data_IF_411537416082
#
_entry.id   IF_411537416082
#
_cell.length_a   1.000
_cell.length_b   1.000
_cell.length_c   1.000
_cell.angle_alpha   90.00
_cell.angle_beta   90.00
_cell.angle_gamma   90.00
#
_symmetry.space_group_name_H-M   'P 1'
#
loop_
_entity.id
_entity.type
_entity.pdbx_description
1 polymer ?
#
# COMPACT_ATOMS: atom_id res chain seq x y z
N UNK A 1 18.56 -0.88 -3.23
CA UNK A 1 16.95 -0.67 -4.87
C UNK A 1 18.29 -0.42 -5.90
N UNK A 2 18.67 0.96 -5.78
CA UNK A 2 18.81 1.28 -7.08
C UNK A 2 19.94 0.56 -7.92
N UNK A 3 21.22 0.07 -7.08
CA UNK A 3 22.06 -0.91 -7.66
C UNK A 3 21.45 -2.24 -8.36
N UNK A 4 20.31 -2.60 -7.87
CA UNK A 4 19.84 -3.77 -8.31
C UNK A 4 18.88 -3.50 -9.37
N UNK A 5 18.19 -2.50 -9.23
CA UNK A 5 17.09 -1.76 -10.19
C UNK A 5 18.29 -1.64 -11.49
N UNK A 6 18.92 -1.02 -11.79
CA UNK A 6 20.42 -1.26 -12.52
C UNK A 6 20.41 -2.50 -13.10
N UNK A 7 20.92 -3.83 -12.16
CA UNK A 7 21.09 -4.56 -12.86
C UNK A 7 20.11 -5.44 -13.12
N UNK A 8 19.07 -5.20 -12.82
CA UNK A 8 17.79 -5.90 -13.15
C UNK A 8 17.26 -5.55 -14.63
N UNK A 9 18.16 -4.54 -15.63
CA UNK A 9 17.93 -4.08 -16.65
C UNK A 9 18.81 -4.42 -17.56
N UNK A 10 19.92 -5.30 -16.98
CA UNK A 10 21.41 -5.76 -17.53
C UNK A 10 21.13 -7.32 -17.98
N UNK A 11 19.94 -8.17 -17.35
CA UNK A 11 19.48 -9.19 -17.49
C UNK A 11 19.27 -9.80 -18.63
N UNK A 12 19.50 -11.03 -19.15
CA UNK A 12 18.91 -11.67 -20.24
C UNK A 12 19.04 -13.22 -20.18
N UNK A 13 17.54 -13.70 -20.43
CA UNK A 13 17.93 -15.23 -20.36
C UNK A 13 17.26 -15.78 -21.43
N UNK A 14 17.68 -16.70 -22.00
CA UNK A 14 16.80 -17.81 -23.24
C UNK A 14 16.16 -18.84 -22.33
N UNK A 15 14.95 -18.98 -22.76
CA UNK A 15 14.26 -19.95 -22.34
C UNK A 15 14.65 -21.19 -23.10
N UNK A 16 13.39 -22.42 -22.49
CA UNK A 16 13.90 -23.71 -23.26
C UNK A 16 12.88 -24.06 -24.73
N UNK A 17 12.24 -22.66 -24.87
CA UNK A 17 11.25 -22.35 -26.54
C UNK A 17 12.48 -21.81 -27.31
N UNK A 18 13.78 -21.19 -26.68
CA UNK A 18 15.04 -20.39 -27.85
C UNK A 18 14.35 -18.97 -27.59
N UNK A 19 13.29 -18.50 -26.82
CA UNK A 19 13.02 -17.34 -26.90
C UNK A 19 13.81 -16.64 -25.87
N UNK A 20 14.68 -15.18 -26.37
CA UNK A 20 15.22 -14.33 -25.50
C UNK A 20 14.64 -13.95 -24.78
N UNK A 21 14.44 -13.25 -23.45
CA UNK A 21 13.80 -12.10 -23.05
C UNK A 21 14.52 -11.11 -22.35
N UNK A 22 15.04 -10.17 -22.17
CA UNK A 22 15.75 -8.75 -21.75
C UNK A 22 15.38 -8.04 -21.13
N UNK A 23 16.39 -8.00 -19.90
CA UNK A 23 15.40 -6.32 -18.93
C UNK A 23 15.27 -5.41 -19.44
N UNK A 24 15.70 -4.74 -20.59
CA UNK A 24 15.39 -3.87 -21.46
C UNK A 24 13.81 -4.02 -21.34
N UNK A 25 13.22 -5.05 -22.43
CA UNK A 25 11.80 -5.05 -22.41
C UNK A 25 11.65 -5.42 -21.48
N UNK A 26 11.31 -6.02 -20.25
CA UNK A 26 10.45 -6.09 -18.98
C UNK A 26 9.99 -4.11 -18.87
N UNK A 27 11.65 -3.47 -18.76
CA UNK A 27 11.54 -2.03 -18.50
C UNK A 27 10.35 -1.27 -19.10
N UNK A 28 10.31 -1.75 -20.15
CA UNK A 28 9.16 -0.95 -21.75
C UNK A 28 7.84 -1.69 -21.33
N UNK A 29 7.91 -3.09 -20.85
CA UNK A 29 6.18 -3.51 -19.96
C UNK A 29 6.14 -2.55 -18.95
N UNK A 30 6.93 -2.14 -18.28
CA UNK A 30 6.66 -1.57 -16.75
C UNK A 30 6.06 -0.10 -17.16
N UNK A 31 6.71 0.61 -18.31
CA UNK A 31 7.07 2.06 -18.47
C UNK A 31 6.17 2.40 -19.65
N UNK A 32 6.24 1.38 -20.62
CA UNK A 32 4.89 2.09 -21.44
C UNK A 32 3.48 1.73 -21.31
N UNK A 33 2.49 2.81 -21.24
CA UNK A 33 1.80 2.50 -21.06
C UNK A 33 0.69 1.58 -22.84
N UNK A 34 0.04 0.51 -22.37
CA UNK A 34 -1.11 0.05 -22.94
C UNK A 34 -2.68 0.36 -23.13
N UNK A 35 -2.66 1.32 -23.80
CA UNK A 35 -4.41 1.68 -23.99
C UNK A 35 -5.30 0.89 -24.73
N UNK A 36 -4.42 -0.65 -25.17
CA UNK A 36 -5.42 -1.50 -26.22
C UNK A 36 -6.32 -2.04 -25.43
N UNK A 37 -7.97 -1.78 -25.69
CA UNK A 37 -8.93 -2.36 -25.18
C UNK A 37 -9.56 -1.31 -24.06
N UNK A 38 -8.97 -0.20 -24.14
CA UNK A 38 -9.28 0.67 -22.68
C UNK A 38 -10.63 1.53 -22.85
N UNK A 39 -11.49 0.54 -22.07
CA UNK A 39 -13.13 1.27 -22.16
C UNK A 39 -12.83 2.06 -20.46
N UNK A 40 -13.99 3.29 -20.47
CA UNK A 40 -14.08 3.94 -19.53
C UNK A 40 -14.07 3.21 -18.25
N UNK A 41 -15.06 2.49 -18.29
CA UNK A 41 -15.20 1.19 -17.01
C UNK A 41 -13.96 0.88 -16.52
N UNK A 42 -13.12 0.43 -17.53
CA UNK A 42 -11.72 -0.17 -17.46
C UNK A 42 -10.94 0.80 -16.42
N UNK A 43 -10.85 1.99 -17.21
CA UNK A 43 -9.91 3.64 -16.81
C UNK A 43 -10.36 3.29 -15.53
N UNK A 44 -11.55 3.73 -15.19
CA UNK A 44 -12.32 4.26 -13.66
C UNK A 44 -11.88 2.67 -12.88
N UNK A 45 -11.69 1.68 -13.50
CA UNK A 45 -11.11 0.49 -12.60
C UNK A 45 -9.68 0.67 -12.04
N UNK A 46 -9.04 0.86 -13.08
CA UNK A 46 -7.49 1.01 -12.79
C UNK A 46 -7.53 2.14 -12.30
N UNK A 47 -8.39 3.25 -12.23
CA UNK A 47 -8.10 4.79 -11.25
C UNK A 47 -8.34 4.21 -9.97
N UNK A 48 -9.00 3.71 -9.59
CA UNK A 48 -9.65 2.98 -8.13
C UNK A 48 -8.63 2.14 -7.23
N UNK A 49 -8.29 1.31 -8.11
CA UNK A 49 -6.91 0.26 -7.59
C UNK A 49 -5.68 1.11 -7.26
N UNK A 50 -5.40 1.87 -8.21
CA UNK A 50 -4.14 2.78 -7.89
C UNK A 50 -4.20 3.68 -7.04
N UNK A 51 -5.79 4.12 -6.34
CA UNK A 51 -6.52 5.05 -5.61
C UNK A 51 -6.35 3.98 -4.41
N UNK A 52 -6.47 2.93 -4.43
CA UNK A 52 -6.44 2.24 -3.20
C UNK A 52 -4.81 1.82 -2.51
N UNK A 53 -4.30 1.83 -3.58
CA UNK A 53 -2.80 1.18 -3.30
C UNK A 53 -2.15 2.81 -2.85
N UNK A 54 -2.14 3.43 -3.51
CA UNK A 54 -2.27 5.22 -2.53
C UNK A 54 -2.49 5.26 -1.09
N UNK A 55 -3.21 4.97 -1.15
CA UNK A 55 -3.93 4.80 0.72
C UNK A 55 -3.44 3.75 1.45
N UNK A 56 -3.51 2.24 1.01
CA UNK A 56 -2.12 1.52 1.75
C UNK A 56 -0.80 2.30 2.32
N UNK A 57 -0.27 2.36 0.45
CA UNK A 57 1.03 2.82 1.12
C UNK A 57 1.42 4.11 1.83
N UNK A 58 0.71 5.00 1.89
CA UNK A 58 0.65 6.42 2.74
C UNK A 58 0.14 5.75 4.38
N UNK A 59 -0.04 5.09 4.44
CA UNK A 59 -0.84 5.21 5.28
C UNK A 59 -1.91 5.37 6.33
N UNK A 60 -2.86 6.56 4.91
CA UNK A 60 -3.86 6.43 5.20
C UNK A 60 -4.95 6.39 5.88
N UNK A 61 -5.52 6.70 6.73
CA UNK A 61 -6.85 6.06 7.32
C UNK A 61 -6.31 5.17 8.51
N UNK A 62 -5.03 4.77 8.75
CA UNK A 62 -4.87 3.84 9.59
C UNK A 62 -4.40 4.35 10.83
N UNK A 63 -4.66 5.65 10.81
CA UNK A 63 -4.37 6.50 12.29
C UNK A 63 -3.09 6.59 12.62
N UNK A 64 -1.73 6.03 11.73
CA UNK A 64 -0.64 6.28 11.82
C UNK A 64 -0.22 8.13 11.83
N UNK A 65 -0.60 8.72 10.30
CA UNK A 65 -0.01 10.02 10.42
C UNK A 65 -0.98 10.46 11.27
N UNK A 66 -2.16 10.57 12.09
CA UNK A 66 -2.79 11.11 13.32
C UNK A 66 -1.90 10.76 14.26
N UNK A 67 -1.36 10.04 14.75
CA UNK A 67 -0.58 9.80 16.02
C UNK A 67 1.13 10.18 15.56
N UNK A 68 1.12 10.27 14.62
CA UNK A 68 2.80 10.91 14.46
C UNK A 68 2.28 12.45 14.50
N UNK A 69 1.55 12.94 13.78
CA UNK A 69 0.99 14.03 13.60
C UNK A 69 0.74 15.09 15.19
N UNK A 70 0.34 14.06 16.39
CA UNK A 70 0.23 14.79 17.48
C UNK A 70 1.80 14.73 18.43
N UNK A 71 3.08 14.37 17.66
CA UNK A 71 4.26 14.44 18.09
C UNK A 71 5.26 15.15 17.36
N UNK A 72 4.29 15.63 16.56
CA UNK A 72 5.26 17.29 15.64
C UNK A 72 5.05 18.61 16.58
N UNK A 73 6.32 18.61 16.78
CA UNK A 73 6.43 20.52 17.62
C UNK A 73 5.58 21.82 15.81
N UNK A 74 5.38 22.57 17.17
CA UNK A 74 4.84 23.37 16.33
C UNK A 74 5.70 23.69 15.64
N UNK A 75 7.00 24.60 15.56
CA UNK A 75 7.73 24.74 14.64
C UNK A 75 8.05 24.15 13.44
N UNK A 76 7.31 22.80 13.01
CA UNK A 76 7.74 22.24 11.90
C UNK A 76 7.18 22.37 10.84
N UNK A 77 7.49 22.65 9.57
CA UNK A 77 6.68 22.73 8.33
C UNK A 77 5.96 21.82 7.67
N UNK A 78 4.54 21.26 8.15
CA UNK A 78 3.75 19.98 7.71
C UNK A 78 3.98 20.52 6.55
N UNK A 79 3.43 21.54 5.34
CA UNK A 79 3.44 21.09 4.05
C UNK A 79 4.83 20.73 3.32
N UNK A 80 5.89 21.13 3.80
CA UNK A 80 7.29 20.59 3.12
C UNK A 80 7.19 19.28 3.85
N UNK A 81 7.04 18.72 4.87
CA UNK A 81 7.33 17.73 5.47
C UNK A 81 6.35 16.71 4.58
N UNK A 82 5.02 16.80 4.54
CA UNK A 82 3.93 16.08 3.29
C UNK A 82 4.65 16.16 2.00
N UNK A 83 5.28 16.81 1.40
CA UNK A 83 5.58 17.02 -0.06
C UNK A 83 7.12 15.96 0.16
N UNK A 84 7.87 16.00 1.12
CA UNK A 84 8.98 15.08 1.33
C UNK A 84 8.01 13.28 1.14
N UNK A 85 7.14 13.14 2.13
CA UNK A 85 6.70 12.20 2.16
C UNK A 85 5.96 11.41 0.78
N UNK A 86 5.41 12.34 0.26
CA UNK A 86 4.67 12.10 -0.90
C UNK A 86 5.77 11.72 -2.27
N UNK A 87 6.94 12.69 -2.61
CA UNK A 87 8.03 12.44 -3.69
C UNK A 87 8.90 11.13 -3.24
N UNK A 88 9.32 10.46 -1.63
CA UNK A 88 10.15 9.79 -1.55
C UNK A 88 8.90 8.18 -1.82
N UNK A 89 8.07 8.41 -0.94
CA UNK A 89 7.15 7.28 -1.42
C UNK A 89 7.10 6.49 -3.01
N UNK A 90 6.67 8.07 -3.77
CA UNK A 90 6.43 7.77 -5.10
C UNK A 90 7.67 6.84 -6.06
N UNK A 91 8.82 8.02 -5.32
CA UNK A 91 10.26 7.30 -5.62
C UNK A 91 10.91 5.92 -5.28
N UNK A 92 10.21 5.84 -4.77
CA UNK A 92 11.18 4.47 -3.61
C UNK A 92 9.78 3.36 -4.46
N UNK A 93 8.87 3.34 -5.06
CA UNK A 93 7.54 2.87 -5.43
C UNK A 93 7.89 2.36 -6.86
N UNK A 94 8.74 3.10 -7.58
CA UNK A 94 8.92 3.36 -8.60
C UNK A 94 10.23 2.49 -9.40
N UNK A 95 11.24 2.62 -8.35
CA UNK A 95 12.43 2.28 -8.29
C UNK A 95 12.08 0.68 -7.51
N UNK A 96 11.17 0.20 -6.60
CA UNK A 96 10.92 -0.89 -6.38
C UNK A 96 10.24 -1.87 -7.70
N UNK A 97 9.18 -0.93 -8.67
CA UNK A 97 9.03 -1.53 -9.97
C UNK A 97 9.89 -1.53 -11.00
N UNK A 98 10.81 -0.79 -11.21
CA UNK A 98 12.63 -1.50 -11.63
C UNK A 98 13.09 -2.17 -11.48
N UNK A 99 12.92 -2.47 -10.04
CA UNK A 99 13.71 -3.94 -9.69
C UNK A 99 12.98 -4.47 -10.03
N UNK A 100 11.96 -5.17 -9.55
CA UNK A 100 10.78 -6.47 -9.90
C UNK A 100 10.43 -6.32 -11.00
N UNK A 101 10.04 -5.63 -11.50
CA UNK A 101 8.83 -6.46 -12.98
C UNK A 101 10.12 -6.58 -14.26
N UNK A 102 11.31 -6.06 -14.32
CA UNK A 102 11.98 -6.65 -15.43
C UNK A 102 12.79 -8.29 -15.11
N UNK A 103 13.27 -7.53 -14.01
CA UNK A 103 13.53 -9.24 -13.50
C UNK A 103 12.95 -10.23 -13.51
N UNK A 104 11.48 -9.79 -12.65
CA UNK A 104 10.24 -11.28 -13.23
C UNK A 104 10.02 -11.42 -15.12
N UNK A 105 10.18 -10.40 -15.34
CA UNK A 105 9.84 -10.75 -16.92
C UNK A 105 10.96 -11.40 -17.81
N UNK A 106 11.70 -11.08 -17.71
CA UNK A 106 13.46 -11.88 -17.96
C UNK A 106 13.50 -13.48 -17.66
N UNK A 107 13.17 -13.60 -16.67
CA UNK A 107 13.26 -15.75 -16.47
C UNK A 107 11.95 -15.99 -16.10
N UNK A 108 10.40 -15.14 -15.91
CA UNK A 108 9.20 -15.54 -16.12
C UNK A 108 8.12 -15.49 -16.94
N UNK A 109 8.54 -14.43 -17.91
CA UNK A 109 7.51 -13.93 -18.87
C UNK A 109 6.57 -13.08 -17.61
N UNK A 110 5.36 -12.65 -18.93
CA UNK A 110 4.44 -11.91 -18.21
C UNK A 110 3.26 -12.88 -17.36
N UNK A 111 3.28 -14.21 -17.54
CA UNK A 111 2.45 -14.99 -16.58
C UNK A 111 2.95 -15.44 -15.49
N UNK A 112 4.40 -14.84 -14.91
CA UNK A 112 4.97 -14.82 -13.70
C UNK A 112 4.71 -13.47 -13.18
N UNK A 113 3.88 -12.72 -13.30
CA UNK A 113 4.31 -11.60 -12.77
C UNK A 113 2.64 -11.39 -12.05
N UNK A 114 2.34 -11.74 -11.04
CA UNK A 114 1.55 -12.31 -9.60
C UNK A 114 1.36 -11.18 -9.27
N UNK A 115 0.87 -10.87 -8.35
CA UNK A 115 0.31 -9.72 -6.91
C UNK A 115 0.02 -10.01 -5.72
N UNK A 116 0.69 -9.52 -5.04
CA UNK A 116 0.72 -9.18 -3.25
C UNK A 116 1.91 -10.20 -2.88
N UNK A 117 1.45 -11.21 -1.82
CA UNK A 117 2.85 -12.46 -1.25
C UNK A 117 2.90 -12.97 -2.21
N UNK A 118 2.31 -13.55 -3.14
CA UNK A 118 3.29 -14.66 -4.56
C UNK A 118 3.62 -14.09 -5.26
N UNK A 119 3.92 -13.14 -5.68
CA UNK A 119 5.12 -12.27 -6.34
C UNK A 119 6.30 -12.38 -5.37
N UNK A 120 6.24 -11.89 -3.95
CA UNK A 120 7.23 -11.79 -3.53
C UNK A 120 7.90 -13.54 -2.75
N UNK A 121 6.77 -14.41 -2.35
CA UNK A 121 7.58 -15.53 -1.70
C UNK A 121 7.59 -16.55 -2.51
N UNK A 122 6.94 -16.65 -3.99
CA UNK A 122 6.99 -17.57 -5.11
C UNK A 122 7.88 -16.85 -6.07
N UNK A 123 7.33 -15.91 -6.91
CA UNK A 123 7.47 -15.56 -7.94
C UNK A 123 9.53 -15.35 -7.87
N UNK A 124 9.80 -13.97 -6.93
CA UNK A 124 11.15 -13.41 -6.80
C UNK A 124 12.29 -14.54 -6.42
N UNK A 125 11.74 -16.00 -5.21
CA UNK A 125 12.81 -16.59 -4.88
C UNK A 125 13.48 -17.58 -6.34
N UNK A 126 12.37 -17.82 -7.09
CA UNK A 126 12.31 -18.49 -8.40
C UNK A 126 13.35 -17.48 -9.37
N UNK A 127 13.47 -16.64 -9.69
CA UNK A 127 14.19 -15.56 -9.77
C UNK A 127 15.38 -15.33 -9.88
N UNK A 128 15.64 -15.26 -8.37
CA UNK A 128 17.16 -15.25 -7.67
C UNK A 128 17.31 -17.05 -7.99
N UNK A 129 16.72 -18.14 -7.93
CA UNK A 129 17.74 -19.10 -8.31
C UNK A 129 18.06 -19.33 -9.49
N UNK A 130 17.25 -18.82 -10.67
CA UNK A 130 17.68 -18.63 -12.16
C UNK A 130 18.81 -17.59 -12.35
N UNK A 131 18.84 -16.92 -11.56
CA UNK A 131 20.05 -16.06 -11.51
C UNK A 131 21.28 -16.74 -11.15
N UNK A 132 21.60 -17.60 -10.37
CA UNK A 132 22.52 -18.50 -9.81
C UNK A 132 23.04 -17.80 -8.40
N UNK A 133 24.51 -17.53 -8.77
CA UNK A 133 25.82 -17.62 -7.33
C UNK A 133 25.19 -16.03 -7.44
N UNK A 134 24.92 -15.10 -7.70
CA UNK A 134 24.67 -13.96 -8.01
C UNK A 134 23.05 -13.76 -7.07
N UNK A 135 22.52 -14.22 -7.76
CA UNK A 135 21.14 -14.43 -7.29
C UNK A 135 20.91 -14.98 -5.68
N UNK A 136 21.87 -15.36 -5.26
CA UNK A 136 21.45 -15.98 -4.01
C UNK A 136 22.38 -14.63 -2.90
N UNK A 137 22.82 -13.61 -3.35
CA UNK A 137 23.68 -12.17 -2.60
C UNK A 137 22.24 -11.21 -3.17
N UNK A 138 21.92 -11.21 -3.44
CA UNK A 138 20.58 -10.11 -4.40
C UNK A 138 19.70 -10.46 -3.67
N UNK A 139 19.43 -11.72 -3.46
CA UNK A 139 17.92 -12.73 -3.05
C UNK A 139 17.93 -12.19 -1.44
N UNK A 140 19.34 -12.61 -0.61
CA UNK A 140 19.55 -12.13 0.40
C UNK A 140 19.32 -10.59 1.08
N UNK A 141 20.01 -9.67 0.32
CA UNK A 141 20.23 -7.89 0.53
C UNK A 141 18.31 -8.00 0.17
N UNK A 142 17.43 -8.22 -0.81
CA UNK A 142 16.17 -8.20 -0.80
C UNK A 142 15.88 -8.64 0.27
N UNK A 143 16.03 -9.41 0.51
CA UNK A 143 14.82 -10.04 0.95
C UNK A 143 15.08 -9.35 2.79
N UNK A 144 16.69 -9.18 3.32
CA UNK A 144 16.83 -7.95 4.28
C UNK A 144 16.48 -6.55 4.31
N UNK A 145 16.65 -6.32 2.74
CA UNK A 145 15.74 -4.61 3.17
C UNK A 145 14.18 -4.66 3.21
N UNK A 146 13.54 -5.93 2.95
CA UNK A 146 12.35 -5.81 2.72
C UNK A 146 11.99 -6.52 4.49
N UNK A 147 12.50 -6.91 4.72
CA UNK A 147 12.53 -7.37 6.58
C UNK A 147 12.82 -6.27 7.31
N UNK A 148 13.50 -4.99 7.02
CA UNK A 148 13.67 -3.64 7.75
C UNK A 148 12.34 -3.09 7.43
N UNK A 149 12.21 -3.13 6.05
CA UNK A 149 10.78 -2.09 5.58
C UNK A 149 9.75 -2.66 6.53
N UNK A 150 9.34 -3.70 6.45
CA UNK A 150 8.36 -4.49 7.28
C UNK A 150 8.29 -4.18 8.86
N UNK A 151 9.65 -4.28 9.53
CA UNK A 151 9.78 -4.34 10.63
C UNK A 151 9.44 -2.21 11.17
N UNK A 152 9.73 -1.44 10.50
CA UNK A 152 9.76 0.11 10.26
C UNK A 152 8.33 0.60 10.28
N UNK A 153 7.65 -0.36 9.57
CA UNK A 153 5.68 -0.43 9.10
C UNK A 153 5.21 -0.80 10.41
N UNK A 154 5.72 -2.40 11.43
CA UNK A 154 4.96 -2.58 12.51
C UNK A 154 5.36 -2.01 13.56
N UNK A 155 6.41 -1.28 13.55
CA UNK A 155 6.54 0.27 14.60
C UNK A 155 5.94 0.87 14.34
N UNK A 156 5.44 1.06 13.10
CA UNK A 156 4.28 2.40 13.18
C UNK A 156 3.17 2.34 13.65
N UNK A 157 2.61 0.86 13.43
CA UNK A 157 1.58 0.62 13.48
C UNK A 157 1.48 0.13 15.04
N UNK A 158 1.94 -0.32 15.59
CA UNK A 158 2.44 -0.89 17.39
C UNK A 158 2.31 0.99 17.94
N UNK A 159 2.91 2.00 17.32
CA UNK A 159 2.91 3.04 17.83
C UNK A 159 1.58 3.57 18.10
N UNK A 160 1.02 3.58 17.08
CA UNK A 160 -0.30 4.22 16.92
C UNK A 160 -1.36 3.30 17.82
N UNK A 161 -1.53 2.16 18.17
CA UNK A 161 -2.35 1.07 18.83
C UNK A 161 -1.95 1.38 20.21
N UNK A 162 -0.43 1.56 20.91
CA UNK A 162 -0.28 1.97 22.29
C UNK A 162 -0.74 3.00 22.70
N UNK A 163 -0.67 3.96 21.46
CA UNK A 163 -0.70 5.48 21.94
C UNK A 163 -2.31 5.38 22.25
N UNK A 164 -2.82 4.96 21.21
CA UNK A 164 -4.63 4.94 21.86
C UNK A 164 -4.85 4.16 22.50
N UNK A 165 -4.31 3.04 23.09
CA UNK A 165 -4.36 2.06 24.39
C UNK A 165 -4.22 2.81 25.49
N UNK A 166 -2.92 3.30 25.51
CA UNK A 166 -3.01 4.64 26.75
C UNK A 166 -3.93 5.59 26.92
N UNK A 167 -4.33 6.39 25.88
CA UNK A 167 -5.53 6.98 26.33
C UNK A 167 -6.84 6.67 26.84
N UNK A 168 -7.15 5.53 26.22
CA UNK A 168 -8.45 5.00 26.32
C UNK A 168 -8.36 4.16 27.99
N UNK A 169 -7.10 2.98 27.87
CA UNK A 169 -7.20 2.65 29.40
C UNK A 169 -6.49 3.10 30.31
N UNK A 170 -6.03 4.38 30.17
CA UNK A 170 -5.12 5.41 31.66
C UNK A 170 -3.86 4.25 32.16
N UNK A 171 -3.68 3.22 31.07
CA UNK A 171 -2.25 2.59 31.71
C UNK A 171 -0.55 2.91 31.32
N UNK A 172 0.40 2.65 31.81
CA UNK A 172 1.47 2.94 31.58
C UNK A 172 1.61 2.51 30.36
N UNK A 173 2.84 3.37 29.27
CA UNK A 173 3.21 2.72 27.82
C UNK A 173 3.76 1.44 28.01
N UNK A 174 4.76 0.74 29.08
CA UNK A 174 5.15 -0.11 29.04
C UNK A 174 4.31 -1.73 29.37
N UNK A 175 3.20 -1.16 30.15
CA UNK A 175 1.96 -2.39 29.78
C UNK A 175 1.12 -2.04 28.65
N UNK A 176 0.89 -1.24 28.24
CA UNK A 176 0.22 -1.58 26.63
C UNK A 176 1.05 -1.95 25.55
N UNK A 177 2.16 -1.38 25.64
CA UNK A 177 3.39 -2.20 24.82
C UNK A 177 3.30 -3.71 24.75
N UNK A 178 3.26 -4.55 25.71
CA UNK A 178 3.50 -5.82 26.40
C UNK A 178 1.92 -5.92 25.82
N UNK A 179 0.74 -5.77 26.59
CA UNK A 179 -0.58 -5.81 26.04
C UNK A 179 -0.66 -6.15 24.53
N UNK A 180 -0.36 -5.21 23.63
CA UNK A 180 -0.46 -4.84 22.08
C UNK A 180 0.21 -5.93 21.49
N UNK A 181 1.53 -5.95 21.97
CA UNK A 181 2.83 -6.88 21.45
C UNK A 181 2.18 -8.44 22.03
N UNK A 182 1.65 -9.16 23.06
CA UNK A 182 1.24 -10.41 22.75
C UNK A 182 0.24 -10.38 22.23
N UNK A 183 -0.86 -9.62 22.17
CA UNK A 183 -2.27 -9.71 21.25
C UNK A 183 -1.70 -10.21 19.68
N UNK A 184 -0.77 -8.89 19.05
CA UNK A 184 -0.33 -8.82 17.80
C UNK A 184 0.27 -10.35 17.26
N UNK A 185 0.99 -10.55 18.27
CA UNK A 185 2.01 -12.33 18.25
C UNK A 185 1.04 -13.13 18.21
N UNK A 186 -0.08 -13.40 18.94
CA UNK A 186 -1.25 -14.32 19.20
C UNK A 186 -2.02 -13.80 17.74
N UNK A 187 -1.69 -13.33 17.32
CA UNK A 187 -2.91 -13.12 16.19
C UNK A 187 -2.30 -13.06 14.91
N UNK A 188 -1.06 -13.12 14.65
CA UNK A 188 0.10 -13.02 13.82
C UNK A 188 -0.12 -14.95 13.49
N UNK A 189 -0.10 -15.64 14.66
CA UNK A 189 0.14 -16.84 15.14
C UNK A 189 -1.12 -17.59 13.89
N UNK A 190 -2.37 -17.05 14.77
CA UNK A 190 -3.50 -17.62 14.17
C UNK A 190 -3.53 -17.38 12.91
N UNK A 191 -3.56 -16.07 12.01
CA UNK A 191 -3.71 -16.12 10.69
C UNK A 191 -2.85 -16.41 9.93
N UNK A 192 -0.72 -16.99 10.45
CA UNK A 192 0.02 -17.99 9.99
C UNK A 192 -0.46 -19.14 9.79
N UNK A 193 -0.93 -19.84 10.71
CA UNK A 193 -1.79 -20.85 10.34
C UNK A 193 -3.06 -21.23 10.13
N UNK A 194 -3.61 -20.31 9.14
CA UNK A 194 -4.62 -19.82 8.05
C UNK A 194 -4.10 -20.54 6.85
N UNK A 195 -3.04 -20.28 6.59
CA UNK A 195 -2.18 -21.27 5.38
C UNK A 195 -1.73 -22.64 5.60
N UNK A 196 -1.87 -23.42 6.57
CA UNK A 196 -1.74 -24.81 6.97
C UNK A 196 -2.96 -25.32 7.90
N UNK A 197 -2.61 -25.40 9.05
CA UNK A 197 -3.36 -26.08 10.29
C UNK A 197 -4.95 -25.40 9.97
N UNK A 198 -5.34 -24.19 10.25
CA UNK A 198 -6.74 -23.49 10.12
C UNK A 198 -7.18 -23.02 8.28
N UNK A 199 -6.69 -23.95 7.59
CA UNK A 199 -6.59 -23.42 5.91
C UNK A 199 -8.52 -23.52 5.94
N UNK A 200 -8.82 -22.86 5.57
CA UNK A 200 -10.33 -22.51 4.83
C UNK A 200 -10.36 -21.45 3.58
N UNK A 201 -11.47 -21.60 2.88
CA UNK A 201 -12.11 -20.87 1.97
C UNK A 201 -13.49 -20.25 2.33
N UNK A 202 -13.67 -18.72 2.41
CA UNK A 202 -14.82 -18.44 2.07
C UNK A 202 -15.16 -17.88 0.91
N UNK A 203 -15.82 -17.49 0.50
CA UNK A 203 -16.55 -16.48 -0.58
C UNK A 203 -16.90 -14.83 -0.05
N UNK A 204 -16.04 -13.94 -0.35
CA UNK A 204 -16.33 -12.90 0.00
C UNK A 204 -16.94 -12.07 -1.26
N UNK A 205 -17.49 -10.74 -0.59
CA UNK A 205 -18.72 -10.30 -1.48
C UNK A 205 -18.71 -9.85 -2.18
N UNK A 206 -17.00 -9.30 -2.45
CA UNK A 206 -16.40 -8.48 -3.90
C UNK A 206 -16.55 -9.66 -4.81
N UNK A 207 -16.13 -11.27 -4.57
CA UNK A 207 -16.65 -12.38 -5.67
C UNK A 207 -15.05 -13.06 -5.43
N UNK A 208 -14.44 -12.72 -4.63
CA UNK A 208 -13.03 -13.63 -4.39
C UNK A 208 -13.23 -14.97 -3.40
N UNK A 209 -12.82 -15.46 -3.35
CA UNK A 209 -12.10 -16.61 -2.55
C UNK A 209 -11.11 -16.42 -1.57
N UNK A 210 -11.07 -16.15 -0.29
CA UNK A 210 -10.31 -15.34 1.01
C UNK A 210 -10.46 -16.88 1.56
N UNK A 211 -8.95 -16.90 1.90
CA UNK A 211 -8.20 -17.48 3.36
C UNK A 211 -8.49 -16.46 4.26
N UNK A 212 -7.82 -16.80 6.12
CA UNK A 212 -7.83 -16.35 6.77
C UNK A 212 -7.30 -14.85 6.39
N UNK A 213 -6.24 -14.55 6.00
CA UNK A 213 -5.16 -13.40 5.88
C UNK A 213 -6.38 -12.53 4.94
N UNK A 214 -6.39 -13.17 3.28
CA UNK A 214 -7.66 -12.38 3.11
C UNK A 214 -8.87 -12.07 3.71
N UNK A 215 -9.13 -12.74 4.07
CA UNK A 215 -10.64 -12.10 5.06
C UNK A 215 -9.96 -10.88 5.93
N UNK A 216 -9.07 -10.83 7.22
CA UNK A 216 -8.79 -9.64 7.52
C UNK A 216 -8.32 -8.58 6.81
N UNK A 217 -7.49 -9.00 6.09
CA UNK A 217 -7.20 -7.54 4.98
C UNK A 217 -8.66 -7.56 4.05
N UNK A 218 -9.61 -7.95 3.51
CA UNK A 218 -10.80 -7.44 3.33
C UNK A 218 -11.59 -6.57 4.45
N UNK A 219 -11.60 -7.04 5.34
CA UNK A 219 -12.26 -6.46 6.54
C UNK A 219 -11.36 -4.87 7.08
N UNK A 220 -10.09 -5.11 6.59
CA UNK A 220 -9.42 -3.80 7.26
C UNK A 220 -9.53 -2.88 6.04
N UNK A 221 -9.03 -3.12 5.04
CA UNK A 221 -8.45 -2.55 3.61
C UNK A 221 -9.77 -2.12 2.52
N UNK A 222 -10.52 -3.28 2.64
CA UNK A 222 -11.58 -3.28 1.69
C UNK A 222 -12.69 -2.35 2.38
N UNK A 223 -12.99 -2.96 3.86
CA UNK A 223 -14.33 -2.04 4.28
C UNK A 223 -14.29 -0.91 4.92
N UNK A 224 -13.01 -0.94 6.00
CA UNK A 224 -12.97 0.07 7.17
C UNK A 224 -12.44 1.02 6.48
N UNK A 225 -10.72 0.88 6.05
CA UNK A 225 -10.20 1.99 5.52
C UNK A 225 -11.03 2.81 4.21
N UNK A 226 -11.58 2.57 3.52
CA UNK A 226 -12.25 3.76 3.01
C UNK A 226 -13.64 3.97 3.35
N UNK A 227 -14.28 3.07 4.25
CA UNK A 227 -15.42 3.72 5.21
C UNK A 227 -14.99 4.98 6.42
N UNK A 228 -13.90 4.91 7.00
CA UNK A 228 -12.82 5.49 7.86
C UNK A 228 -12.93 7.11 6.80
N UNK A 229 -11.72 6.86 6.14
CA UNK A 229 -11.64 7.82 5.01
C UNK A 229 -12.64 8.88 4.46
N UNK A 230 -14.00 8.18 4.34
CA UNK A 230 -14.78 8.90 4.05
C UNK A 230 -15.37 9.88 5.07
N UNK A 231 -15.63 8.86 6.30
CA UNK A 231 -15.93 10.19 7.33
C UNK A 231 -15.08 11.00 7.86
N UNK A 232 -13.93 10.54 7.53
CA UNK A 232 -12.90 11.87 7.93
C UNK A 232 -12.70 12.93 7.37
N UNK A 233 -12.81 12.39 5.80
CA UNK A 233 -13.32 13.46 4.57
C UNK A 233 -14.56 14.27 4.89
N UNK A 234 -15.29 13.89 5.24
CA UNK A 234 -16.84 14.65 5.51
C UNK A 234 -16.61 15.71 6.95
N UNK A 235 -16.37 15.04 7.83
CA UNK A 235 -15.46 15.51 8.82
C UNK A 235 -14.77 16.57 8.71
N UNK A 236 -13.50 16.49 8.39
CA UNK A 236 -12.35 17.65 7.81
C UNK A 236 -13.00 18.59 6.24
N UNK A 237 -14.00 17.84 5.79
CA UNK A 237 -14.19 19.07 4.65
C UNK A 237 -15.59 20.11 4.69
N UNK A 238 -16.33 19.13 5.78
CA UNK A 238 -17.88 20.19 5.80
C UNK A 238 -18.12 20.32 7.64
N UNK A 239 -17.76 19.54 8.28
CA UNK A 239 -17.68 19.61 10.05
C UNK A 239 -16.67 20.69 10.43
N UNK A 240 -15.53 20.57 10.25
CA UNK A 240 -14.35 21.06 10.75
C UNK A 240 -14.10 22.73 9.85
N UNK A 241 -14.38 22.15 8.35
CA UNK A 241 -13.78 23.28 7.50
C UNK A 241 -12.60 22.71 7.38
N UNK A 242 -12.14 23.06 5.96
CA UNK A 242 -10.83 23.16 4.96
C UNK A 242 -10.24 24.38 5.57
N UNK A 243 -10.88 25.48 6.03
CA UNK A 243 -9.65 26.46 6.32
C UNK A 243 -9.42 26.26 7.86
N UNK A 244 -9.65 25.03 8.78
CA UNK A 244 -9.01 25.33 9.96
C UNK A 244 -7.52 24.64 10.03
N UNK A 245 -7.53 23.48 8.86
CA UNK A 245 -5.93 22.75 8.37
C UNK A 245 -5.69 23.58 7.63
N UNK A 246 -5.97 24.81 6.32
CA UNK A 246 -4.77 25.68 6.34
C UNK A 246 -4.55 26.59 7.16
N UNK A 247 -5.35 26.83 8.29
CA UNK A 247 -4.63 27.79 9.27
C UNK A 247 -3.43 27.02 10.10
N UNK A 248 -3.74 26.16 10.46
CA UNK A 248 -2.95 25.05 10.61
C UNK A 248 -1.67 25.06 9.73
N UNK A 249 -1.62 24.60 8.56
CA UNK A 249 -0.36 24.91 8.11
C UNK A 249 0.02 26.12 7.78
N UNK A 250 -0.26 27.11 8.32
CA UNK A 250 -0.01 28.45 7.22
C UNK A 250 0.11 28.66 9.14
N UNK A 251 0.40 28.57 9.97
CA UNK A 251 0.68 29.03 11.25
C UNK A 251 1.80 29.68 11.97
N UNK A 252 3.02 29.18 10.99
CA UNK A 252 4.60 29.50 11.10
C UNK A 252 4.98 31.09 10.24
N UNK A 253 3.99 31.03 9.69
CA UNK A 253 4.07 32.11 8.60
C UNK A 253 4.60 31.26 7.15
N UNK A 254 4.17 30.13 6.89
CA UNK A 254 4.32 29.30 5.81
C UNK A 254 3.40 29.29 4.74
N UNK A 255 3.53 29.15 3.33
CA UNK A 255 2.43 29.80 2.24
C UNK A 255 2.27 28.02 1.64
N UNK A 256 0.64 27.89 1.71
CA UNK A 256 0.35 26.67 1.49
C UNK A 256 -0.41 26.96 -0.34
N UNK A 257 0.68 27.22 -0.76
CA UNK A 257 -0.20 28.00 -2.13
C UNK A 257 -1.21 26.54 -2.95
N UNK A 258 -1.27 25.34 -2.75
CA UNK A 258 -2.51 24.56 -2.86
C UNK A 258 -3.83 24.72 -2.10
N UNK A 259 -4.06 25.75 -0.95
CA UNK A 259 -5.16 25.91 -0.51
C UNK A 259 -6.34 25.45 -1.27
N UNK A 260 -6.55 26.44 -2.15
CA UNK A 260 -7.92 26.71 -2.95
C UNK A 260 -8.56 25.27 -3.60
N UNK A 261 -7.24 24.19 -4.08
CA UNK A 261 -7.32 23.15 -4.72
C UNK A 261 -7.52 22.28 -3.44
N UNK A 262 -6.52 22.04 -2.44
CA UNK A 262 -7.04 21.45 -0.91
C UNK A 262 -8.51 21.43 -0.64
N UNK A 263 -8.76 22.81 -0.54
CA UNK A 263 -10.39 23.28 -0.35
C UNK A 263 -11.67 22.25 -1.04
N UNK A 264 -11.08 22.54 -2.11
CA UNK A 264 -12.07 21.64 -3.48
C UNK A 264 -12.03 20.48 -2.97
N UNK A 265 -10.86 19.79 -3.24
CA UNK A 265 -10.60 18.37 -2.93
C UNK A 265 -11.50 18.20 -2.13
N UNK A 266 -11.08 18.56 -0.50
CA UNK A 266 -11.72 17.75 0.49
C UNK A 266 -13.24 18.00 0.94
N UNK A 267 -13.72 19.10 0.18
CA UNK A 267 -15.07 19.26 -0.09
C UNK A 267 -16.05 18.26 -0.93
N UNK A 268 -15.35 18.12 -2.11
CA UNK A 268 -16.21 17.33 -2.96
C UNK A 268 -15.72 16.06 -3.80
N UNK A 269 -14.43 16.18 -3.86
CA UNK A 269 -13.49 14.95 -4.79
C UNK A 269 -13.38 14.26 -4.37
N UNK A 270 -12.72 13.85 -3.17
CA UNK A 270 -12.55 13.01 -1.96
C UNK A 270 -13.42 12.19 -1.28
N UNK A 271 -14.69 12.72 -0.83
CA UNK A 271 -16.05 11.99 -0.02
C UNK A 271 -17.07 11.48 -1.41
N UNK A 272 -16.72 12.00 -2.48
CA UNK A 272 -17.04 11.23 -4.04
C UNK A 272 -16.26 9.92 -4.43
N UNK A 273 -15.08 10.11 -4.06
CA UNK A 273 -14.68 9.01 -5.03
C UNK A 273 -14.31 8.14 -3.41
N UNK A 274 -14.15 8.34 -2.19
CA UNK A 274 -14.07 7.37 -1.21
C UNK A 274 -15.63 6.62 -1.08
N UNK A 275 -16.29 7.09 -1.20
CA UNK A 275 -17.76 6.81 -1.55
C UNK A 275 -17.91 5.75 -2.76
N UNK A 276 -17.43 6.08 -3.62
CA UNK A 276 -17.07 5.06 -5.13
C UNK A 276 -16.06 4.05 -4.59
N UNK A 277 -15.34 4.19 -3.92
CA UNK A 277 -14.02 2.97 -3.29
C UNK A 277 -14.79 2.25 -2.05
N UNK A 278 -16.00 2.96 -1.55
CA UNK A 278 -15.99 1.82 -0.95
C UNK A 278 -17.16 0.92 -1.34
N UNK A 279 -18.21 1.30 -2.05
CA UNK A 279 -18.93 0.69 -2.55
C UNK A 279 -18.57 -0.13 -3.76
N UNK A 280 -17.28 -0.31 -4.25
CA UNK A 280 -16.59 -0.91 -5.44
C UNK A 280 -15.86 -2.09 -4.31
N UNK A 281 -14.84 -1.75 -3.43
CA UNK A 281 -14.52 -2.78 -2.76
C UNK A 281 -15.01 -3.49 -1.86
N UNK A 282 -16.24 -3.21 -1.50
CA UNK A 282 -16.80 -4.29 -0.59
C UNK A 282 -18.19 -5.21 -1.56
N UNK A 283 -18.17 -4.83 -2.54
CA UNK A 283 -18.71 -5.31 -3.60
C UNK A 283 -20.48 -5.17 -3.78
N UNK A 284 -21.06 -3.73 -2.92
CA UNK A 284 -22.23 -2.96 -3.19
C UNK A 284 -22.27 -2.24 -4.00
N UNK A 285 -21.27 -2.54 -5.29
CA UNK A 285 -21.34 -1.44 -6.06
C UNK A 285 -22.05 -2.51 -7.20
N UNK A 286 -21.64 -3.92 -7.28
CA UNK A 286 -22.59 -4.64 -8.47
C UNK A 286 -24.06 -4.71 -7.68
N UNK A 287 -24.30 -4.36 -7.32
CA UNK A 287 -25.67 -4.17 -6.55
C UNK A 287 -26.32 -3.31 -7.06
N UNK A 288 -25.72 -2.16 -6.73
CA UNK A 288 -26.13 -0.70 -7.39
C UNK A 288 -25.98 -0.46 -9.00
N UNK A 289 -24.64 -0.59 -9.44
CA UNK A 289 -24.54 -0.40 -11.16
C UNK A 289 -24.76 -1.82 -11.74
N UNK A 290 -24.93 -2.77 -11.28
CA UNK A 290 -25.73 -4.14 -12.14
C UNK A 290 -24.34 -4.28 -13.15
N UNK A 291 -23.63 -5.46 -12.06
CA UNK A 291 -22.97 -6.64 -12.87
C UNK A 291 -21.56 -6.76 -13.58
N UNK A 292 -20.42 -6.89 -12.79
CA UNK A 292 -19.79 -7.91 -13.39
C UNK A 292 -20.20 -8.23 -15.19
#
# INVERSE_FOLDING_TARGET
IIGIAIFSLTLSYTDENGMTRTGIEGLLVYIKPDFTGLTVQRFLNIALDAMSQLFFSLSVSMGIMITYGSYVKDDVDLNKANNQIEIFDTGVAFLAGLMIIPAVYVFLGTDGMASGPSLTFISLPKVFAAMGGVGRVIGAVFFLALGFAALTSCVSVMETLVANCMEIFHKSRREMCAAVGVYSLVTAVLICMGYNVLYFELPLPNGSTAQLLDVMDYISNSFLMPFISLLTSILVGWVVGPKWIIAEVEKNGEHFGRAKLYSVMMKYVVPVVMLILFLTSTGLGSLIFGGR
#
